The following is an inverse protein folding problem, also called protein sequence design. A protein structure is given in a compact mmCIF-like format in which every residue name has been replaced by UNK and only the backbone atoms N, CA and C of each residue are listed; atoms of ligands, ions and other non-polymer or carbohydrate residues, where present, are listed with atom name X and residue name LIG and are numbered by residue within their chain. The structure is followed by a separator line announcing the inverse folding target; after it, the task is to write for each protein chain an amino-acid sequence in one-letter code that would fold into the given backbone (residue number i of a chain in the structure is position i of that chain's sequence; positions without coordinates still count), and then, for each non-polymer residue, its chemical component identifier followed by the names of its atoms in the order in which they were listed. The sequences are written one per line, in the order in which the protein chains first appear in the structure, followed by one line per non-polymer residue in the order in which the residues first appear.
data_IF_410613214083
#
_entry.id   IF_410613214083
#
_cell.length_a   1.000
_cell.length_b   1.000
_cell.length_c   1.000
_cell.angle_alpha   90.00
_cell.angle_beta   90.00
_cell.angle_gamma   90.00
#
_symmetry.space_group_name_H-M   'P 1'
#
loop_
_entity.id
_entity.type
_entity.pdbx_description
1 polymer ?
#
# COMPACT_ATOMS: atom_id res chain seq x y z
N UNK A 1 11.21 5.21 -13.23
CA UNK A 1 10.65 4.26 -14.28
C UNK A 1 9.67 3.76 -13.93
N UNK A 2 8.27 3.60 -14.65
CA UNK A 2 7.36 2.76 -14.30
C UNK A 2 7.95 1.21 -14.79
N UNK A 3 7.75 0.02 -13.37
CA UNK A 3 8.08 -1.15 -13.88
C UNK A 3 7.00 -1.45 -14.66
N UNK A 4 7.15 -2.15 -15.54
CA UNK A 4 6.45 -3.18 -17.04
C UNK A 4 5.36 -3.42 -16.66
N UNK A 5 5.02 -4.01 -16.06
CA UNK A 5 3.65 -4.45 -15.28
C UNK A 5 2.82 -3.20 -14.24
N UNK A 6 2.62 -2.43 -14.22
CA UNK A 6 2.04 -1.91 -13.09
C UNK A 6 1.23 -0.79 -13.72
N UNK A 7 -0.16 -0.72 -12.71
CA UNK A 7 -1.46 -0.51 -13.45
C UNK A 7 -1.51 0.63 -12.85
N UNK A 8 -1.68 1.85 -13.48
CA UNK A 8 -2.06 3.17 -12.78
C UNK A 8 -3.32 3.19 -12.18
N UNK A 9 -3.45 3.62 -11.00
CA UNK A 9 -4.85 3.94 -10.06
C UNK A 9 -5.33 5.47 -9.85
N UNK A 10 -4.35 5.99 -9.95
CA UNK A 10 -4.67 7.21 -9.65
C UNK A 10 -3.56 8.26 -9.49
N UNK A 11 -3.57 9.99 -9.88
CA UNK A 11 -2.95 10.63 -9.09
C UNK A 11 -3.16 11.53 -7.75
N UNK A 12 -2.25 11.40 -6.86
CA UNK A 12 -2.69 12.84 -5.78
C UNK A 12 -2.00 13.25 -5.32
N UNK A 13 -2.00 14.86 -5.45
CA UNK A 13 -1.09 16.18 -5.15
C UNK A 13 0.02 15.54 -6.47
N UNK A 14 -0.27 15.46 -7.97
CA UNK A 14 0.49 15.17 -8.85
C UNK A 14 1.39 14.25 -9.37
N UNK A 15 1.59 13.16 -7.83
CA UNK A 15 2.02 11.86 -7.95
C UNK A 15 1.41 11.28 -8.57
N UNK A 16 1.83 10.04 -9.30
CA UNK A 16 1.10 9.00 -10.03
C UNK A 16 1.18 7.97 -8.82
N UNK A 17 0.03 7.12 -8.97
CA UNK A 17 0.04 5.99 -7.64
C UNK A 17 -0.19 4.81 -8.79
N UNK A 18 0.28 3.56 -9.02
CA UNK A 18 0.37 2.33 -9.86
C UNK A 18 0.27 1.48 -8.52
N UNK A 19 0.02 0.27 -8.80
CA UNK A 19 -0.40 -1.03 -8.01
C UNK A 19 0.20 -1.98 -8.84
N UNK A 20 1.25 -3.02 -8.56
CA UNK A 20 2.40 -4.15 -9.22
C UNK A 20 1.17 -5.01 -9.09
N UNK A 21 0.92 -6.33 -9.86
CA UNK A 21 -0.23 -7.20 -9.55
C UNK A 21 0.54 -8.29 -8.67
N UNK A 22 1.97 -8.44 -7.97
CA UNK A 22 2.26 -8.76 -6.91
C UNK A 22 1.53 -8.67 -5.60
N UNK A 23 0.99 -6.95 -5.89
CA UNK A 23 0.67 -6.75 -4.29
C UNK A 23 -1.21 -7.09 -4.62
N UNK A 24 -1.04 -7.95 -5.32
CA UNK A 24 -2.89 -8.43 -5.16
C UNK A 24 -2.57 -9.78 -4.08
N UNK A 25 -1.17 -10.46 -4.34
CA UNK A 25 -1.13 -11.82 -3.38
C UNK A 25 -1.08 -11.31 -1.94
N UNK A 26 -0.06 -10.11 -1.71
CA UNK A 26 -0.04 -9.73 -0.25
C UNK A 26 -1.15 -9.22 0.44
N UNK A 27 -2.08 -8.68 -0.79
CA UNK A 27 -3.10 -7.84 -0.31
C UNK A 27 -4.32 -8.88 0.07
N UNK A 28 -4.10 -9.84 -0.98
CA UNK A 28 -5.11 -11.81 -0.68
C UNK A 28 -4.75 -12.80 1.07
N UNK A 29 -3.29 -12.26 1.12
CA UNK A 29 -2.81 -13.32 2.05
C UNK A 29 -2.95 -12.36 3.40
N UNK A 30 -2.78 -10.64 3.96
CA UNK A 30 -3.19 -10.25 4.57
C UNK A 30 -4.76 -10.12 5.21
N UNK A 31 -5.66 -10.03 4.03
CA UNK A 31 -7.53 -9.58 3.93
C UNK A 31 -7.54 -11.31 4.74
N UNK A 32 -6.97 -12.51 4.22
CA UNK A 32 -6.84 -13.30 4.73
C UNK A 32 -6.89 -14.16 6.28
N UNK A 33 -5.73 -13.27 6.36
CA UNK A 33 -4.76 -13.36 7.77
C UNK A 33 -6.18 -12.77 8.88
N UNK A 34 -6.06 -11.21 8.71
CA UNK A 34 -6.91 -10.55 9.15
C UNK A 34 -8.38 -11.02 9.15
N UNK A 35 -9.15 -11.58 8.15
CA UNK A 35 -10.45 -12.40 8.38
C UNK A 35 -10.25 -13.82 10.00
N UNK A 36 -9.27 -14.42 9.56
CA UNK A 36 -8.91 -15.63 10.49
C UNK A 36 -8.91 -15.29 11.81
N UNK A 37 -7.90 -14.19 12.14
CA UNK A 37 -7.27 -13.52 13.08
C UNK A 37 -9.14 -12.91 13.94
N UNK A 38 -9.59 -12.19 13.07
CA UNK A 38 -11.53 -11.74 13.46
C UNK A 38 -12.34 -12.72 14.08
N UNK A 39 -12.13 -13.80 13.21
CA UNK A 39 -13.06 -15.00 13.37
C UNK A 39 -12.21 -15.70 15.08
N UNK A 40 -10.67 -15.96 15.08
CA UNK A 40 -10.07 -16.56 16.03
C UNK A 40 -11.20 -15.57 17.52
N UNK A 41 -10.36 -14.12 17.15
CA UNK A 41 -10.85 -13.63 18.33
C UNK A 41 -12.99 -13.64 18.64
N UNK A 42 -13.51 -13.71 18.16
CA UNK A 42 -14.87 -13.59 17.96
C UNK A 42 -15.08 -14.75 18.76
N UNK A 43 -14.32 -15.77 18.39
CA UNK A 43 -14.81 -17.57 19.46
C UNK A 43 -14.43 -17.30 20.76
N UNK A 44 -12.91 -16.44 20.68
CA UNK A 44 -12.60 -16.22 22.14
C UNK A 44 -13.36 -15.80 22.85
N UNK A 45 -14.41 -14.83 22.81
CA UNK A 45 -15.36 -13.85 22.91
C UNK A 45 -16.48 -14.23 23.24
N UNK A 46 -16.94 -15.34 22.83
CA UNK A 46 -17.94 -16.04 22.85
C UNK A 46 -19.19 -14.89 21.78
N UNK A 47 -18.75 -14.73 20.56
CA UNK A 47 -19.60 -13.95 19.77
C UNK A 47 -19.48 -14.64 18.47
N UNK A 48 -21.03 -14.45 18.43
CA UNK A 48 -21.21 -15.00 16.87
C UNK A 48 -20.90 -14.64 16.17
N UNK A 49 -19.41 -14.42 14.83
CA UNK A 49 -19.46 -13.96 13.68
C UNK A 49 -19.46 -14.51 12.90
N UNK A 50 -20.58 -14.00 11.55
CA UNK A 50 -20.91 -15.04 10.56
C UNK A 50 -19.38 -14.30 9.53
N UNK A 51 -18.82 -15.51 8.82
CA UNK A 51 -18.13 -15.46 7.91
C UNK A 51 -18.59 -14.92 6.97
N UNK A 52 -19.57 -14.03 6.03
CA UNK A 52 -19.51 -13.37 5.73
C UNK A 52 -18.66 -11.73 6.21
N UNK A 53 -18.98 -11.46 7.37
CA UNK A 53 -18.68 -10.30 8.38
C UNK A 53 -17.14 -10.46 8.73
N UNK A 54 -16.75 -11.71 8.52
CA UNK A 54 -15.15 -11.94 9.14
C UNK A 54 -14.37 -11.97 7.82
N UNK A 55 -14.82 -12.22 6.58
CA UNK A 55 -14.03 -11.62 5.37
C UNK A 55 -14.53 -10.11 4.79
N UNK A 56 -15.56 -9.40 5.06
CA UNK A 56 -15.44 -8.05 4.83
C UNK A 56 -14.44 -7.06 5.42
N UNK A 57 -14.26 -8.04 7.36
CA UNK A 57 -13.20 -7.23 8.32
C UNK A 57 -12.10 -7.28 7.44
N UNK A 58 -11.58 -8.40 7.14
CA UNK A 58 -10.44 -8.80 6.31
C UNK A 58 -9.94 -8.25 5.48
N UNK A 59 -10.81 -7.61 4.51
CA UNK A 59 -10.89 -7.08 3.38
C UNK A 59 -10.30 -5.58 3.66
N UNK A 60 -11.68 -5.26 4.68
CA UNK A 60 -11.39 -3.56 4.89
C UNK A 60 -10.33 -3.38 5.98
N UNK A 61 -9.54 -4.28 7.10
CA UNK A 61 -8.50 -3.98 7.52
C UNK A 61 -7.34 -4.13 6.63
N UNK A 62 -6.95 -4.62 5.62
CA UNK A 62 -5.83 -4.84 4.41
C UNK A 62 -5.95 -3.57 3.86
N UNK A 63 -7.41 -3.33 3.64
CA UNK A 63 -7.32 -1.52 2.56
C UNK A 63 -6.94 -0.64 2.94
N UNK A 64 -7.33 -0.20 4.33
CA UNK A 64 -6.73 0.66 5.84
C UNK A 64 -5.31 0.27 6.06
N UNK A 65 -4.95 -0.88 5.84
CA UNK A 65 -3.23 -0.96 6.62
C UNK A 65 -2.53 -0.46 4.59
N UNK A 66 -3.00 -0.77 3.74
CA UNK A 66 -2.21 -0.27 2.56
C UNK A 66 -2.74 1.39 2.36
N UNK A 67 -3.93 2.09 3.01
CA UNK A 67 -4.23 3.28 3.12
C UNK A 67 -3.52 3.78 3.75
N UNK A 68 -2.97 3.69 4.78
CA UNK A 68 -2.05 4.37 5.68
C UNK A 68 -0.27 3.84 4.96
N UNK A 69 -0.05 2.74 4.30
CA UNK A 69 1.36 2.60 3.61
C UNK A 69 1.79 4.02 2.61
N UNK A 70 0.12 3.86 1.83
CA UNK A 70 0.52 5.04 0.55
C UNK A 70 0.19 6.25 1.60
N UNK A 71 -0.19 6.86 2.15
CA UNK A 71 -0.23 8.06 3.32
C UNK A 71 1.34 8.41 3.53
N UNK A 72 1.57 7.48 3.97
CA UNK A 72 2.87 7.56 4.76
C UNK A 72 4.00 7.96 3.53
N UNK A 73 4.06 6.97 2.45
CA UNK A 73 4.72 7.34 1.23
C UNK A 73 4.87 8.69 0.84
N UNK A 74 3.03 9.27 0.46
CA UNK A 74 2.92 10.40 -0.13
C UNK A 74 3.19 11.30 1.04
N UNK A 75 3.45 11.17 2.20
CA UNK A 75 4.10 12.09 3.27
C UNK A 75 5.53 12.50 2.66
N UNK A 76 6.20 11.52 3.03
CA UNK A 76 7.42 11.66 2.69
C UNK A 76 7.64 12.54 0.99
N UNK A 77 6.74 11.94 0.34
CA UNK A 77 6.92 12.41 -1.28
C UNK A 77 6.76 14.22 -1.17
N UNK A 78 5.55 14.27 -0.31
CA UNK A 78 5.39 16.01 -0.15
C UNK A 78 6.57 16.76 0.33
N UNK A 79 6.98 16.14 1.26
CA UNK A 79 8.26 17.14 1.97
C UNK A 79 8.96 16.82 0.92
N UNK A 80 9.50 15.94 0.42
CA UNK A 80 10.56 16.07 -0.68
C UNK A 80 10.92 17.17 -1.28
N UNK A 81 9.17 17.06 -2.55
CA UNK A 81 8.39 18.28 -2.93
C UNK A 81 8.71 19.60 -2.52
N UNK A 82 8.61 19.62 -1.30
CA UNK A 82 8.73 21.24 -0.91
C UNK A 82 10.24 21.48 -0.15
N UNK A 83 11.04 21.01 -0.14
CA UNK A 83 12.98 20.68 -0.17
C UNK A 83 12.90 20.81 -2.02
N UNK A 84 12.37 20.47 -2.68
CA UNK A 84 12.61 21.10 -4.51
C UNK A 84 12.86 19.98 -4.94
N UNK A 85 13.15 18.55 -4.37
CA UNK A 85 13.41 17.27 -4.80
C UNK A 85 12.12 16.92 -5.80
N UNK A 86 12.46 16.50 -7.02
CA UNK A 86 11.44 15.99 -8.00
C UNK A 86 11.04 14.36 -7.58
N UNK A 87 9.88 14.08 -7.13
CA UNK A 87 9.49 13.05 -7.00
C UNK A 87 8.15 12.42 -8.05
N UNK A 88 8.21 11.45 -8.77
CA UNK A 88 6.89 11.54 -9.90
C UNK A 88 6.25 10.10 -9.68
N UNK A 89 6.43 9.18 -8.98
CA UNK A 89 5.55 8.00 -9.34
C UNK A 89 5.83 7.55 -7.49
N UNK A 90 4.74 6.52 -6.88
CA UNK A 90 4.75 5.74 -6.20
C UNK A 90 3.86 4.58 -6.86
N UNK A 91 4.70 3.75 -6.50
CA UNK A 91 4.38 2.03 -7.03
C UNK A 91 4.54 1.69 -5.82
N UNK A 92 3.10 0.37 -5.38
CA UNK A 92 2.87 -0.50 -4.66
C UNK A 92 3.48 -1.74 -5.30
N UNK A 93 3.93 -2.51 -3.89
CA UNK A 93 4.42 -3.91 -4.07
C UNK A 93 4.19 -4.89 -2.94
N UNK A 94 5.03 -6.02 -3.61
CA UNK A 94 4.55 -7.25 -2.45
C UNK A 94 5.13 -6.96 -0.63
N UNK A 95 6.20 -5.57 -0.88
CA UNK A 95 6.56 -5.83 0.44
C UNK A 95 6.33 -4.30 1.10
N UNK A 96 5.81 -3.17 0.08
CA UNK A 96 5.37 -2.05 0.90
C UNK A 96 5.17 -1.01 -0.80
N UNK A 97 5.10 -0.16 -0.14
CA UNK A 97 5.23 1.27 -1.57
C UNK A 97 6.51 1.36 -2.13
N UNK A 98 7.18 1.38 -2.92
CA UNK A 98 8.57 1.66 -3.41
C UNK A 98 8.14 2.79 -4.16
N UNK A 99 8.39 4.50 -3.41
CA UNK A 99 8.89 5.68 -4.42
C UNK A 99 10.15 5.46 -4.87
N UNK A 100 9.23 5.88 -6.40
CA UNK A 100 10.46 5.84 -7.76
C UNK A 100 10.69 7.17 -7.74
N UNK A 101 12.00 7.38 -6.80
CA UNK A 101 12.77 8.15 -7.28
C UNK A 101 13.30 8.74 -8.65
N UNK A 102 12.86 10.05 -9.48
CA UNK A 102 13.10 10.00 -10.36
C UNK A 102 14.35 9.93 -11.32
N UNK A 103 15.39 10.24 -10.08
CA UNK A 103 16.70 10.46 -10.73
C UNK A 103 17.42 10.36 -9.45
N UNK A 104 17.96 9.06 -9.56
CA UNK A 104 19.61 8.84 -8.73
C UNK A 104 20.42 10.03 -9.03
N UNK A 105 21.24 10.42 -8.10
CA UNK A 105 22.97 11.19 -7.93
C UNK A 105 23.60 10.46 -9.05
N UNK A 106 23.76 11.02 -10.04
CA UNK A 106 24.82 10.83 -10.84
C UNK A 106 26.25 10.66 -10.76
N UNK A 107 26.28 10.62 -9.32
CA UNK A 107 27.88 10.37 -8.25
C UNK A 107 27.63 10.32 -7.22
N UNK A 108 28.25 10.09 -6.57
CA UNK A 108 28.64 10.08 -4.81
C UNK A 108 28.99 11.47 -4.27
N UNK A 109 29.11 12.42 -4.95
CA UNK A 109 29.44 13.75 -4.40
C UNK A 109 28.40 14.71 -4.63
N UNK A 110 27.58 14.41 -4.68
CA UNK A 110 26.40 15.45 -5.00
C UNK A 110 25.52 15.57 -3.77
#
# INVERSE_FOLDING_TARGET
MVVRSSWRIGQIAGIEIAIHPSWLVIFALFSYAAMTSAQMLANQMGVALSTRSSIVLGILAALLLFGCVVAHELSHALVARRLGIPIGNITLFLFGGVASILREPGTPAD
#
